data_IF_811134412677
#
_entry.id   IF_811134412677
#
_cell.length_a   1.000
_cell.length_b   1.000
_cell.length_c   1.000
_cell.angle_alpha   90.00
_cell.angle_beta   90.00
_cell.angle_gamma   90.00
#
_symmetry.space_group_name_H-M   'P 1'
#
loop_
_entity.id
_entity.type
_entity.pdbx_description
1 polymer ?
#
# COMPACT_ATOMS: atom_id res chain seq x y z
N UNK A 1 -21.21 -8.12 -3.54
CA UNK A 1 -20.49 -8.70 -2.41
C UNK A 1 -18.75 -8.55 -2.88
N UNK A 2 -18.04 -7.69 -3.21
CA UNK A 2 -16.65 -7.68 -3.33
C UNK A 2 -15.88 -7.39 -2.15
N UNK A 3 -15.20 -9.18 -2.10
CA UNK A 3 -14.41 -9.28 -1.10
C UNK A 3 -13.10 -7.78 -0.93
N UNK A 4 -12.68 -7.92 0.42
CA UNK A 4 -11.44 -6.74 1.10
C UNK A 4 -10.19 -6.78 -0.32
N UNK A 5 -9.47 -5.78 -0.66
CA UNK A 5 -9.05 -5.94 -1.88
C UNK A 5 -7.62 -6.31 -1.63
N UNK A 6 -7.09 -7.54 -2.34
CA UNK A 6 -5.35 -8.27 -2.51
C UNK A 6 -4.39 -6.88 -2.49
N UNK A 7 -3.85 -6.83 -1.23
CA UNK A 7 -3.20 -5.74 -1.44
C UNK A 7 -1.43 -6.04 -1.67
N UNK A 8 -1.04 -5.62 -2.59
CA UNK A 8 0.58 -5.64 -2.59
C UNK A 8 1.57 -4.34 -1.60
N UNK A 9 2.23 -4.49 -0.68
CA UNK A 9 3.00 -3.55 -0.28
C UNK A 9 4.62 -3.99 -0.87
N UNK A 10 5.23 -2.85 -1.49
CA UNK A 10 6.62 -2.79 -2.45
C UNK A 10 7.31 -2.02 -1.25
N UNK A 11 8.33 -2.24 -0.31
CA UNK A 11 9.57 -2.12 0.22
C UNK A 11 10.65 -1.97 -0.58
N UNK A 12 11.05 -2.43 -1.52
CA UNK A 12 12.07 -2.49 -2.20
C UNK A 12 11.43 -2.59 -3.56
N UNK A 13 11.78 -2.16 -4.60
CA UNK A 13 11.98 -2.62 -6.22
C UNK A 13 13.03 -3.46 -6.47
N UNK A 14 14.16 -3.63 -6.34
CA UNK A 14 15.53 -3.96 -6.80
C UNK A 14 16.18 -4.90 -5.18
N UNK A 15 16.33 -5.73 -5.10
CA UNK A 15 14.87 -6.86 -5.39
C UNK A 15 13.70 -6.53 -4.72
N UNK A 16 12.22 -7.21 -5.62
CA UNK A 16 11.40 -6.85 -5.53
C UNK A 16 10.91 -7.53 -3.96
N UNK A 17 10.39 -6.84 -3.21
CA UNK A 17 10.77 -7.10 -1.70
C UNK A 17 9.48 -6.77 -0.92
N UNK A 18 8.57 -7.54 0.00
CA UNK A 18 6.98 -7.20 0.76
C UNK A 18 7.76 -7.26 1.97
N UNK A 19 6.12 -7.23 2.79
CA UNK A 19 6.02 -7.97 4.33
C UNK A 19 5.07 -8.63 4.65
N UNK A 20 5.21 -9.80 5.27
CA UNK A 20 4.48 -10.82 5.55
C UNK A 20 3.62 -10.06 6.85
N UNK A 21 2.54 -11.02 7.33
CA UNK A 21 1.62 -11.01 8.78
C UNK A 21 2.29 -10.58 9.61
N UNK A 22 3.53 -10.42 10.38
CA UNK A 22 4.44 -10.17 11.62
C UNK A 22 4.80 -9.65 11.17
N UNK A 23 4.43 -8.08 10.74
CA UNK A 23 4.62 -6.52 10.37
C UNK A 23 3.42 -6.07 10.59
N UNK A 24 4.23 -4.72 11.52
CA UNK A 24 2.69 -3.27 11.36
C UNK A 24 2.39 -2.71 10.35
N UNK A 25 2.96 -3.20 9.23
CA UNK A 25 2.17 -3.10 7.59
C UNK A 25 1.11 -3.58 7.26
N UNK A 26 1.25 -4.92 7.87
CA UNK A 26 0.43 -6.18 8.05
C UNK A 26 -1.12 -5.67 8.56
N UNK A 27 -0.92 -5.25 9.68
CA UNK A 27 -2.01 -4.93 10.22
C UNK A 27 -2.82 -3.55 10.17
N UNK A 28 -2.18 -2.26 9.29
CA UNK A 28 -2.55 -1.48 8.81
C UNK A 28 -3.31 -1.88 7.71
N UNK A 29 -2.54 -2.83 6.80
CA UNK A 29 -3.20 -2.80 5.73
C UNK A 29 -4.52 -3.66 5.60
N UNK A 30 -4.91 -4.92 6.83
CA UNK A 30 -6.21 -5.51 7.44
C UNK A 30 -6.65 -4.28 8.14
N UNK A 31 -6.40 -3.33 8.99
CA UNK A 31 -7.55 -1.96 9.45
C UNK A 31 -7.73 -1.47 8.61
N UNK A 32 -6.74 -0.87 7.55
CA UNK A 32 -7.78 -0.01 6.19
C UNK A 32 -8.78 -1.06 4.66
N UNK A 33 -8.97 -2.37 5.42
CA UNK A 33 -10.24 -2.86 4.96
C UNK A 33 -9.15 -3.93 3.59
N UNK A 34 -7.60 -4.19 3.53
CA UNK A 34 -7.31 -4.94 2.74
C UNK A 34 -6.79 -6.53 3.03
N UNK A 35 -6.54 -6.81 2.53
CA UNK A 35 -5.90 -8.09 2.09
C UNK A 35 -4.22 -8.37 1.90
N UNK A 36 -3.47 -8.30 2.75
CA UNK A 36 -1.94 -8.19 2.58
C UNK A 36 -1.52 -9.56 1.33
N UNK A 37 -0.67 -9.78 0.31
CA UNK A 37 -0.75 -10.37 -0.65
C UNK A 37 0.06 -11.65 -0.25
N UNK A 38 1.18 -10.96 0.65
CA UNK A 38 2.22 -11.87 1.31
C UNK A 38 1.89 -11.87 2.57
N UNK A 39 1.01 -11.56 3.43
CA UNK A 39 0.76 -12.02 4.51
C UNK A 39 0.98 -13.51 5.64
N UNK A 40 0.61 -14.72 4.30
CA UNK A 40 1.17 -16.23 4.79
C UNK A 40 2.22 -16.39 4.47
N UNK A 41 3.15 -15.35 4.42
CA UNK A 41 4.92 -16.10 4.03
C UNK A 41 5.47 -15.85 4.65
N UNK A 42 6.08 -17.31 5.03
CA UNK A 42 6.82 -17.73 6.33
C UNK A 42 8.39 -16.41 6.59
N UNK A 43 8.95 -16.05 5.43
CA UNK A 43 9.95 -14.78 5.84
C UNK A 43 9.11 -13.56 6.39
N UNK A 44 9.70 -12.47 6.85
CA UNK A 44 9.19 -11.61 7.43
C UNK A 44 9.60 -10.15 6.15
N UNK A 45 10.14 -10.37 5.57
CA UNK A 45 10.53 -9.53 4.25
C UNK A 45 11.14 -10.73 2.93
N UNK A 46 9.47 -11.38 2.45
CA UNK A 46 9.56 -12.25 1.04
C UNK A 46 10.62 -11.33 -0.12
N UNK A 47 11.34 -12.13 -0.35
CA UNK A 47 11.55 -11.59 -2.10
C UNK A 47 10.44 -12.39 -3.06
N UNK A 48 9.74 -11.40 -3.73
CA UNK A 48 8.98 -12.09 -4.83
C UNK A 48 9.33 -12.11 -6.49
N UNK A 49 8.74 -13.08 -7.16
CA UNK A 49 9.20 -12.40 -8.52
C UNK A 49 8.09 -12.13 -9.26
N UNK A 50 8.52 -11.38 -10.30
CA UNK A 50 6.87 -10.91 -10.90
C UNK A 50 6.17 -11.76 -11.46
N UNK A 51 6.88 -13.06 -11.53
CA UNK A 51 5.53 -14.00 -12.29
C UNK A 51 4.64 -14.64 -10.76
N UNK A 52 5.08 -14.42 -9.29
CA UNK A 52 4.07 -14.60 -8.15
C UNK A 52 3.34 -13.53 -8.48
N UNK A 53 3.63 -11.92 -8.52
CA UNK A 53 2.71 -11.12 -8.66
C UNK A 53 1.84 -10.92 -9.75
N UNK A 54 1.92 -11.62 -10.71
CA UNK A 54 1.18 -11.86 -12.02
C UNK A 54 0.10 -12.80 -11.68
N UNK A 55 0.45 -13.78 -10.76
CA UNK A 55 -0.15 -15.12 -10.65
C UNK A 55 -1.01 -14.76 -9.47
N UNK A 56 -0.36 -13.74 -8.54
CA UNK A 56 -1.69 -13.54 -7.37
C UNK A 56 -2.38 -12.48 -7.75
N UNK A 57 -2.22 -11.94 -8.60
CA UNK A 57 -3.06 -10.86 -9.31
C UNK A 57 -3.35 -9.67 -8.00
N UNK A 58 -2.55 -8.72 -7.81
CA UNK A 58 -3.08 -7.65 -6.55
C UNK A 58 -3.91 -6.83 -7.41
N UNK A 59 -5.38 -6.22 -6.69
CA UNK A 59 -6.25 -5.42 -6.59
C UNK A 59 -5.32 -4.03 -6.75
N UNK A 60 -4.79 -3.41 -5.49
CA UNK A 60 -3.81 -2.82 -5.38
C UNK A 60 -2.14 -3.27 -4.97
N UNK A 61 -1.48 -1.76 -5.59
CA UNK A 61 0.00 -1.91 -5.16
C UNK A 61 0.21 -0.50 -5.02
N UNK A 62 0.83 -0.95 -3.59
CA UNK A 62 1.33 0.23 -3.06
C UNK A 62 2.58 0.46 -2.50
N UNK A 63 3.91 1.30 -3.46
CA UNK A 63 5.06 1.26 -3.21
C UNK A 63 5.63 2.34 -1.99
N UNK A 64 6.35 1.89 -0.99
CA UNK A 64 6.66 2.57 0.03
C UNK A 64 8.05 3.07 0.13
N UNK A 65 8.26 4.39 0.14
CA UNK A 65 9.93 4.82 -0.57
C UNK A 65 10.00 5.92 0.46
N UNK A 66 11.32 6.04 1.17
CA UNK A 66 11.87 7.39 1.18
C UNK A 66 12.32 8.50 -0.11
N UNK A 67 12.25 7.81 -1.19
CA UNK A 67 13.10 8.37 -2.17
C UNK A 67 12.30 9.25 -2.69
N UNK A 68 12.90 10.43 -3.47
CA UNK A 68 11.81 11.77 -4.10
C UNK A 68 11.23 11.22 -5.18
N UNK A 69 9.91 11.96 -5.28
CA UNK A 69 8.87 11.75 -6.02
C UNK A 69 9.07 11.08 -7.73
N UNK A 70 10.59 11.58 -8.11
CA UNK A 70 11.04 11.34 -9.36
C UNK A 70 11.31 9.94 -9.54
N UNK A 71 11.95 9.51 -9.03
CA UNK A 71 12.66 8.02 -8.92
C UNK A 71 11.61 7.13 -8.45
N UNK A 72 10.50 7.57 -8.09
CA UNK A 72 9.26 6.71 -7.54
C UNK A 72 8.15 6.47 -8.97
N UNK A 73 8.28 7.84 -9.62
CA UNK A 73 7.60 7.83 -10.83
C UNK A 73 7.88 6.39 -12.10
N UNK A 74 9.59 6.86 -12.30
CA UNK A 74 10.15 5.86 -13.14
C UNK A 74 10.08 4.22 -12.61
N UNK A 75 9.95 4.03 -11.18
CA UNK A 75 9.67 2.96 -10.96
C UNK A 75 7.96 2.49 -10.55
N UNK A 76 6.88 3.29 -10.79
CA UNK A 76 5.55 3.34 -11.15
C UNK A 76 5.45 3.24 -12.64
N UNK A 77 6.23 4.12 -13.32
CA UNK A 77 6.06 3.42 -15.10
C UNK A 77 6.78 2.17 -15.58
N UNK A 78 7.41 1.48 -14.83
CA UNK A 78 8.32 0.38 -15.17
C UNK A 78 6.89 -0.92 -14.10
N UNK A 79 5.77 -0.59 -13.69
CA UNK A 79 4.77 -1.06 -13.08
C UNK A 79 3.68 -0.91 -14.29
N UNK A 80 3.49 -0.22 -14.56
CA UNK A 80 2.31 0.29 -15.84
C UNK A 80 2.86 -0.72 -17.30
N UNK A 81 3.79 -1.09 -17.25
CA UNK A 81 4.26 -1.98 -18.34
C UNK A 81 3.53 -3.43 -18.13
N UNK A 82 2.69 -3.91 -16.64
CA UNK A 82 2.33 -4.86 -16.73
C UNK A 82 0.62 -4.69 -16.48
N UNK A 83 0.08 -4.88 -17.95
CA UNK A 83 -1.02 -4.42 -18.15
C UNK A 83 -1.86 -5.56 -18.03
N UNK A 84 -1.69 -7.00 -17.64
CA UNK A 84 -2.04 -8.05 -17.00
C UNK A 84 -2.72 -7.73 -15.40
N UNK A 85 -2.11 -7.12 -14.92
CA UNK A 85 -2.00 -6.71 -13.16
C UNK A 85 -3.77 -5.92 -13.53
N UNK A 86 -4.47 -6.63 -12.69
CA UNK A 86 -5.69 -6.21 -12.35
C UNK A 86 -5.41 -4.30 -11.59
N UNK A 87 -4.36 -3.85 -10.49
CA UNK A 87 -3.74 -2.74 -9.87
C UNK A 87 -3.59 -1.87 -11.39
N UNK A 88 -2.99 -2.61 -12.16
CA UNK A 88 -2.10 -1.79 -13.34
C UNK A 88 -3.54 -1.43 -14.16
N UNK A 89 -4.32 -2.65 -14.41
CA UNK A 89 -5.47 -2.24 -15.78
C UNK A 89 -6.22 -0.84 -14.67
N UNK A 90 -6.87 -0.89 -13.82
CA UNK A 90 -7.63 -0.11 -12.89
C UNK A 90 -6.78 1.22 -12.56
N UNK A 91 -5.24 1.57 -12.58
CA UNK A 91 -4.62 2.46 -12.31
C UNK A 91 -4.06 3.21 -10.63
N UNK A 92 -5.02 1.77 -9.69
CA UNK A 92 -4.78 1.56 -8.39
C UNK A 92 -2.87 1.22 -8.20
N UNK A 93 -1.83 2.02 -8.56
CA UNK A 93 -0.58 2.17 -8.49
C UNK A 93 -0.61 2.71 -7.61
N UNK A 94 0.10 3.14 -6.32
CA UNK A 94 0.28 3.84 -5.44
C UNK A 94 1.55 4.20 -4.81
N UNK A 95 1.94 5.31 -3.90
CA UNK A 95 2.65 5.43 -3.20
C UNK A 95 2.14 5.88 -1.80
N UNK A 96 2.92 5.43 -0.90
CA UNK A 96 3.18 5.83 0.75
C UNK A 96 4.45 6.51 1.12
N UNK A 97 4.23 7.15 1.66
CA UNK A 97 5.12 7.70 2.73
C UNK A 97 5.49 6.49 3.79
N UNK A 98 6.75 6.29 3.47
CA UNK A 98 7.48 4.93 4.88
C UNK A 98 7.41 5.40 6.18
N UNK A 99 7.96 6.98 6.16
CA UNK A 99 7.40 7.56 7.58
C UNK A 99 6.47 7.45 8.62
N UNK A 100 5.20 7.14 7.75
CA UNK A 100 3.94 7.05 8.09
C UNK A 100 3.77 5.60 8.27
N UNK A 101 4.42 4.68 8.05
CA UNK A 101 3.85 3.24 8.12
C UNK A 101 4.71 2.50 8.76
N UNK A 102 6.20 3.08 9.44
CA UNK A 102 7.17 2.65 10.22
C UNK A 102 7.78 2.67 11.32
N UNK A 103 6.99 3.42 11.82
CA UNK A 103 7.07 4.29 13.02
C UNK A 103 5.93 4.06 14.53
N UNK A 104 5.99 3.80 15.30
CA UNK A 104 4.93 3.20 16.44
C UNK A 104 4.48 5.29 17.00
N UNK A 105 3.33 5.48 17.38
CA UNK A 105 2.80 6.20 18.32
C UNK A 105 1.84 7.52 17.55
N UNK A 106 2.19 8.11 16.70
CA UNK A 106 1.64 9.35 16.53
C UNK A 106 0.89 9.54 14.93
N UNK A 107 1.45 8.69 14.20
CA UNK A 107 1.94 8.95 12.66
C UNK A 107 1.42 7.97 11.98
N UNK A 108 1.24 6.99 12.98
CA UNK A 108 0.58 5.24 12.40
C UNK A 108 -0.90 5.66 12.37
N UNK A 109 -1.92 6.02 13.04
CA UNK A 109 -3.27 6.71 12.62
C UNK A 109 -3.47 7.45 10.88
N UNK A 110 -2.27 8.45 11.18
CA UNK A 110 -2.04 9.16 9.69
C UNK A 110 -1.69 8.44 8.28
N UNK A 111 -0.98 7.23 8.72
CA UNK A 111 -0.65 6.46 8.14
C UNK A 111 -1.37 5.29 7.48
N UNK A 112 -2.74 4.67 8.31
CA UNK A 112 -3.37 3.79 8.21
C UNK A 112 -5.08 4.58 7.27
N UNK A 113 -5.16 6.09 7.54
CA UNK A 113 -6.05 6.81 6.92
C UNK A 113 -5.39 6.70 5.86
N UNK A 114 -4.15 7.32 5.47
CA UNK A 114 -3.90 7.35 3.65
C UNK A 114 -3.81 6.11 3.27
N UNK A 115 -3.28 4.92 4.23
CA UNK A 115 -3.92 3.38 3.48
C UNK A 115 -5.14 3.11 2.90
N UNK A 116 -6.27 3.31 3.78
CA UNK A 116 -7.46 3.00 3.58
C UNK A 116 -7.91 3.97 2.42
N UNK A 117 -7.50 5.29 2.01
CA UNK A 117 -7.77 6.06 1.24
C UNK A 117 -7.01 5.44 -0.37
N UNK A 118 -5.80 4.88 -0.28
CA UNK A 118 -5.53 4.15 -1.48
C UNK A 118 -5.86 3.00 -1.67
N UNK A 119 -6.38 2.43 -0.54
CA UNK A 119 -6.91 0.70 -0.84
C UNK A 119 -8.68 0.77 -1.31
N UNK A 120 -9.04 2.63 -0.48
CA UNK A 120 -10.72 2.57 -0.93
C UNK A 120 -10.41 3.67 -2.06
N UNK A 121 -9.97 4.01 -3.45
CA UNK A 121 -10.40 5.77 -3.76
C UNK A 121 -11.44 5.92 -4.35
N UNK A 122 -12.60 4.96 -4.23
CA UNK A 122 -13.86 4.95 -4.68
C UNK A 122 -14.69 6.09 -3.59
N UNK A 123 -14.49 5.71 -1.90
CA UNK A 123 -15.07 6.22 -0.83
C UNK A 123 -14.80 7.51 -0.84
N UNK A 124 -15.67 8.67 -0.93
CA UNK A 124 -15.38 10.12 -0.35
C UNK A 124 -15.41 9.78 0.82
N UNK A 125 -13.49 10.47 1.79
CA UNK A 125 -13.58 10.41 2.41
C UNK A 125 -13.20 11.96 2.88
N UNK A 126 -14.13 12.06 3.95
CA UNK A 126 -13.90 13.26 4.62
C UNK A 126 -12.92 13.46 5.33
N UNK A 127 -12.23 14.53 5.66
CA UNK A 127 -10.73 15.07 6.75
C UNK A 127 -11.91 15.31 7.54
N UNK A 128 -11.20 14.54 8.86
CA UNK A 128 -11.78 14.66 10.26
C UNK A 128 -11.07 15.78 10.92
N UNK A 129 -9.83 16.78 10.00
CA UNK A 129 -9.39 17.85 10.91
C UNK A 129 -9.69 18.98 10.23
N UNK A 130 -11.36 18.96 10.77
CA UNK A 130 -11.97 20.58 10.91
C UNK A 130 -10.86 21.15 12.48
N UNK A 131 -10.35 22.67 12.10
CA UNK A 131 -10.02 23.22 13.17
C UNK A 131 -11.04 22.92 14.44
N UNK A 132 -10.72 22.54 15.53
CA UNK A 132 -11.57 23.12 17.13
C UNK A 132 -11.66 24.36 16.38
N UNK A 133 -11.83 25.22 16.00
CA UNK A 133 -12.32 26.81 15.97
C UNK A 133 -12.97 26.55 17.46
N UNK A 134 -12.10 26.96 18.59
CA UNK A 134 -12.54 27.43 19.49
C UNK A 134 -13.15 28.42 19.83
N UNK A 135 -14.71 28.64 19.78
CA UNK A 135 -15.51 29.76 19.60
C UNK A 135 -15.62 30.00 21.42
N UNK A 136 -15.21 31.16 21.80
CA UNK A 136 -15.45 32.10 22.71
C UNK A 136 -14.21 32.21 23.43
#
# INVERSE_FOLDING_TARGET
NKGKPLVLLVINVKPLMSVNGSTIHHDIIQLAGGRNMTGDQPITYPKLSMEEVIRKGPNVIIISSMERRAEFEKARKEWFKWTTLPAVRNGSVYLIDSDLIDRAAPRIVSGLEEMARLIHPEIEWKSVHEPLTTDH
#
